data_IF_462393028042
#
_entry.id   IF_462393028042
#
_cell.length_a   1.000
_cell.length_b   1.000
_cell.length_c   1.000
_cell.angle_alpha   90.00
_cell.angle_beta   90.00
_cell.angle_gamma   90.00
#
_symmetry.space_group_name_H-M   'P 1'
#
loop_
_entity.id
_entity.type
_entity.pdbx_description
1 polymer ?
#
# COMPACT_ATOMS: atom_id res chain seq x y z
N UNK A 1 -26.38 -14.45 -22.45
CA UNK A 1 -24.99 -13.59 -23.08
C UNK A 1 -23.75 -13.91 -22.18
N UNK A 2 -22.91 -14.97 -22.81
CA UNK A 2 -21.86 -15.16 -22.18
C UNK A 2 -20.41 -14.11 -22.41
N UNK A 3 -20.57 -13.89 -21.07
CA UNK A 3 -18.95 -12.58 -20.63
C UNK A 3 -17.75 -13.28 -21.45
N UNK A 4 -17.48 -13.44 -22.56
CA UNK A 4 -15.95 -13.49 -22.92
C UNK A 4 -14.98 -13.00 -22.39
N UNK A 5 -14.46 -13.75 -21.78
CA UNK A 5 -13.29 -12.81 -21.10
C UNK A 5 -13.35 -11.70 -20.79
N UNK A 6 -13.15 -10.90 -19.43
CA UNK A 6 -12.85 -9.65 -19.44
C UNK A 6 -11.65 -9.32 -19.54
N UNK A 7 -11.43 -7.89 -20.72
CA UNK A 7 -9.54 -7.80 -20.97
C UNK A 7 -9.22 -6.93 -19.57
N UNK A 8 -8.59 -7.55 -18.93
CA UNK A 8 -7.70 -7.00 -18.02
C UNK A 8 -6.29 -6.46 -18.29
N UNK A 9 -5.85 -5.99 -18.97
CA UNK A 9 -5.20 -5.30 -19.89
C UNK A 9 -4.73 -4.46 -19.71
N UNK A 10 -3.87 -3.74 -18.59
CA UNK A 10 -3.56 -2.25 -18.43
C UNK A 10 -1.97 -2.15 -18.60
N UNK A 11 -2.04 -0.90 -19.31
CA UNK A 11 -0.65 -0.48 -19.81
C UNK A 11 0.84 -1.65 -20.32
N UNK A 12 0.08 -3.00 -20.61
CA UNK A 12 0.66 -3.73 -21.38
C UNK A 12 0.58 -5.29 -19.87
N UNK A 13 0.22 -4.52 -19.08
CA UNK A 13 0.21 -5.69 -17.88
C UNK A 13 -0.96 -6.31 -17.70
N UNK A 14 -0.88 -7.55 -17.59
CA UNK A 14 -2.69 -7.94 -16.95
C UNK A 14 -2.79 -7.76 -15.17
N UNK A 15 -3.91 -6.95 -14.96
CA UNK A 15 -4.41 -7.01 -13.81
C UNK A 15 -5.17 -7.59 -12.72
N UNK A 16 -5.09 -8.82 -13.12
CA UNK A 16 -5.27 -10.47 -12.41
C UNK A 16 -3.95 -10.86 -12.37
N UNK A 17 -2.74 -10.63 -12.56
CA UNK A 17 -1.29 -11.33 -12.14
C UNK A 17 -0.38 -10.43 -11.15
N UNK A 18 -0.47 -11.94 -10.14
CA UNK A 18 0.27 -11.10 -8.76
C UNK A 18 1.91 -10.90 -9.32
N UNK A 19 2.57 -9.83 -8.71
CA UNK A 19 3.78 -9.47 -8.66
C UNK A 19 4.43 -10.49 -7.99
N UNK A 20 3.89 -11.51 -7.26
CA UNK A 20 4.90 -12.40 -6.71
C UNK A 20 5.34 -13.34 -7.60
N UNK A 21 4.08 -13.81 -9.35
CA UNK A 21 4.80 -14.31 -10.04
C UNK A 21 5.19 -13.50 -11.22
N UNK A 22 6.31 -13.13 -10.88
CA UNK A 22 7.31 -12.34 -11.71
C UNK A 22 8.41 -12.92 -12.78
N UNK A 23 8.52 -14.69 -12.19
CA UNK A 23 9.38 -15.31 -12.73
C UNK A 23 8.56 -15.75 -13.76
N UNK A 24 7.44 -15.99 -13.94
CA UNK A 24 6.53 -16.46 -14.99
C UNK A 24 6.01 -15.08 -15.97
N UNK A 25 5.89 -13.91 -15.33
CA UNK A 25 4.91 -12.47 -15.63
C UNK A 25 6.11 -11.30 -16.06
N UNK A 26 7.31 -11.39 -15.41
CA UNK A 26 8.47 -10.34 -16.00
C UNK A 26 8.51 -9.73 -14.64
N UNK A 27 10.10 -9.52 -14.48
CA UNK A 27 10.74 -8.77 -13.27
C UNK A 27 10.11 -7.38 -13.20
N UNK A 28 9.48 -6.62 -13.86
CA UNK A 28 9.37 -5.85 -14.15
C UNK A 28 8.23 -5.07 -12.98
N UNK A 29 7.04 -6.26 -13.06
CA UNK A 29 6.12 -6.33 -12.10
C UNK A 29 6.56 -5.96 -10.26
N UNK A 30 7.54 -6.46 -10.35
CA UNK A 30 8.32 -5.81 -8.67
C UNK A 30 8.50 -4.75 -8.71
N UNK A 31 7.98 -3.67 -9.49
CA UNK A 31 8.18 -2.16 -9.42
C UNK A 31 6.44 -1.80 -8.93
N UNK A 32 5.53 -2.42 -9.09
CA UNK A 32 4.22 -2.05 -8.10
C UNK A 32 4.35 -2.21 -6.98
N UNK A 33 4.73 -3.44 -6.57
CA UNK A 33 4.80 -3.44 -4.77
C UNK A 33 5.87 -2.27 -4.50
N UNK A 34 6.95 -2.01 -4.93
CA UNK A 34 7.87 -1.23 -4.69
C UNK A 34 7.41 0.05 -4.48
N UNK A 35 6.78 0.39 -5.71
CA UNK A 35 6.40 1.64 -6.44
C UNK A 35 5.18 2.03 -4.82
N UNK A 36 4.15 0.92 -4.70
CA UNK A 36 3.15 0.94 -3.71
C UNK A 36 4.06 1.19 -1.79
N UNK A 37 4.90 0.72 -1.20
CA UNK A 37 5.66 0.53 -0.62
C UNK A 37 6.15 2.05 -0.48
N UNK A 38 6.52 2.60 -0.99
CA UNK A 38 7.21 3.87 -1.31
C UNK A 38 6.19 5.28 -0.91
N UNK A 39 5.19 4.93 -1.86
CA UNK A 39 3.80 5.48 -1.74
C UNK A 39 3.37 5.99 -0.50
N UNK A 40 2.95 4.38 0.42
CA UNK A 40 2.31 4.27 1.48
C UNK A 40 3.17 4.29 2.80
N UNK A 41 4.48 4.43 2.07
CA UNK A 41 5.73 4.91 3.02
C UNK A 41 5.46 6.87 3.65
N UNK A 42 5.28 7.53 1.98
CA UNK A 42 5.50 8.62 1.97
C UNK A 42 3.96 9.07 2.48
N UNK A 43 2.83 8.68 2.31
CA UNK A 43 1.49 9.05 2.82
C UNK A 43 1.80 9.06 4.13
N UNK A 44 2.35 7.80 5.05
CA UNK A 44 2.48 8.08 6.65
C UNK A 44 3.14 9.22 7.04
N UNK A 45 4.02 9.00 6.04
CA UNK A 45 4.99 10.47 6.61
C UNK A 45 4.17 11.84 6.65
N UNK A 46 3.19 11.92 5.95
CA UNK A 46 2.62 13.32 5.26
C UNK A 46 1.42 13.49 6.68
N UNK A 47 0.94 12.04 6.73
CA UNK A 47 -0.10 12.02 8.01
C UNK A 47 0.45 12.09 9.83
N UNK A 48 1.88 11.62 9.96
CA UNK A 48 2.80 12.16 10.83
C UNK A 48 3.03 13.40 11.10
N UNK A 49 2.81 14.39 9.97
CA UNK A 49 2.93 15.82 9.37
C UNK A 49 1.78 16.57 10.02
N UNK A 50 1.03 16.11 9.28
CA UNK A 50 -0.59 16.68 10.04
C UNK A 50 -0.51 16.03 11.76
N UNK A 51 -1.05 16.82 12.30
CA UNK A 51 -1.83 16.46 13.49
C UNK A 51 -2.45 15.73 13.74
N UNK A 52 -2.34 14.14 13.54
CA UNK A 52 -3.63 13.60 13.53
C UNK A 52 -4.33 13.75 14.89
N UNK A 53 -5.60 14.00 14.62
CA UNK A 53 -6.95 13.47 15.58
C UNK A 53 -7.05 12.26 15.55
N UNK A 54 -6.11 11.51 15.95
CA UNK A 54 -6.40 10.40 16.71
C UNK A 54 -7.58 10.26 17.90
N UNK A 55 -8.82 10.60 17.57
CA UNK A 55 -10.08 9.70 18.36
C UNK A 55 -9.16 8.67 19.13
N UNK A 56 -9.76 8.61 20.86
CA UNK A 56 -9.48 7.18 21.53
C UNK A 56 -7.79 6.64 21.84
N UNK A 57 -7.12 6.96 22.78
CA UNK A 57 -8.27 6.62 24.31
C UNK A 57 -6.29 6.68 25.20
N UNK A 58 -7.01 7.54 25.92
CA UNK A 58 -5.60 7.97 27.48
C UNK A 58 -5.00 6.52 27.54
N UNK A 59 -3.64 7.07 28.16
CA UNK A 59 -3.39 7.34 29.39
C UNK A 59 -1.49 7.38 29.43
N UNK A 60 -1.80 8.81 30.13
CA UNK A 60 -0.08 9.63 30.42
C UNK A 60 0.89 8.30 31.19
N UNK A 61 1.16 7.31 30.87
CA UNK A 61 1.58 6.31 31.51
C UNK A 61 2.39 5.67 30.60
N UNK A 62 4.16 6.06 30.16
CA UNK A 62 4.44 4.68 29.01
C UNK A 62 5.27 5.71 27.78
N UNK A 63 5.85 6.96 28.13
CA UNK A 63 6.71 7.30 27.23
C UNK A 63 7.37 6.62 26.19
N UNK A 64 8.19 5.42 26.54
CA UNK A 64 8.69 4.56 25.59
C UNK A 64 7.70 3.15 25.05
N UNK A 65 6.39 2.80 25.32
CA UNK A 65 5.53 2.11 25.24
C UNK A 65 5.07 3.01 23.66
N UNK A 66 4.57 4.03 23.97
CA UNK A 66 3.65 4.88 23.45
C UNK A 66 4.84 5.38 21.78
N UNK A 67 5.87 5.64 22.10
CA UNK A 67 6.99 5.73 20.74
C UNK A 67 7.51 4.30 20.24
N UNK A 68 7.72 3.25 20.96
CA UNK A 68 7.38 2.24 19.97
C UNK A 68 6.05 1.34 19.26
N UNK A 69 5.10 1.78 19.48
CA UNK A 69 3.64 1.90 19.26
C UNK A 69 3.69 3.01 17.55
N UNK A 70 4.31 3.69 17.95
CA UNK A 70 3.80 4.87 16.72
C UNK A 70 4.99 4.27 15.59
N UNK A 71 6.05 4.02 16.46
CA UNK A 71 7.25 3.32 15.46
C UNK A 71 6.50 2.38 14.29
N UNK A 72 6.51 1.73 15.63
CA UNK A 72 5.61 0.10 14.37
C UNK A 72 4.68 0.66 13.33
N UNK A 73 3.71 1.46 13.65
CA UNK A 73 3.33 2.13 12.80
C UNK A 73 3.47 2.94 11.55
N UNK A 74 4.39 3.40 11.74
CA UNK A 74 5.04 4.23 11.13
C UNK A 74 5.95 3.79 9.70
N UNK A 75 6.61 2.13 9.99
CA UNK A 75 7.59 1.44 9.63
C UNK A 75 6.95 0.25 9.02
N UNK A 76 6.34 -1.02 10.26
CA UNK A 76 5.58 -1.92 9.75
C UNK A 76 4.41 -2.09 8.56
N UNK A 77 3.49 -1.05 8.93
CA UNK A 77 2.36 -0.79 8.23
C UNK A 77 2.80 -0.86 6.94
N UNK A 78 3.87 0.42 6.40
CA UNK A 78 3.87 0.54 4.85
C UNK A 78 4.34 -0.69 4.27
N UNK A 79 5.40 -1.58 5.14
CA UNK A 79 6.23 -2.56 4.91
C UNK A 79 5.12 -4.18 4.46
N UNK A 80 3.97 -4.11 5.58
CA UNK A 80 3.25 -4.99 5.55
C UNK A 80 2.29 -4.63 4.17
N UNK A 81 1.87 -2.93 4.08
CA UNK A 81 1.00 -3.21 2.52
C UNK A 81 1.77 -3.25 1.43
N UNK A 82 2.91 -3.09 1.61
CA UNK A 82 4.41 -3.37 0.44
C UNK A 82 4.02 -5.07 0.00
N UNK A 83 4.00 -5.88 1.40
CA UNK A 83 4.09 -7.25 0.78
C UNK A 83 2.73 -7.48 0.43
N UNK A 84 1.89 -7.30 0.76
CA UNK A 84 0.01 -7.08 0.66
C UNK A 84 0.07 -6.95 -0.76
N UNK A 85 0.46 -5.87 -1.39
CA UNK A 85 1.04 -5.60 -2.92
C UNK A 85 1.91 -6.46 -3.75
N UNK A 86 2.79 -7.41 -3.38
CA UNK A 86 3.39 -8.13 -3.83
C UNK A 86 2.43 -9.53 -3.79
N UNK A 87 1.63 -10.01 -2.65
CA UNK A 87 0.99 -10.89 -2.71
C UNK A 87 -0.51 -11.07 -3.64
N UNK A 88 -1.17 -9.77 -3.74
CA UNK A 88 -2.39 -9.64 -4.29
C UNK A 88 -2.10 -9.57 -6.04
N UNK A 89 -3.47 -9.22 -6.66
CA UNK A 89 -3.38 -8.97 -7.88
C UNK A 89 -3.10 -7.13 -8.34
N UNK A 90 -1.97 -7.08 -9.53
CA UNK A 90 -1.90 -5.90 -9.58
C UNK A 90 -3.04 -4.62 -9.27
N UNK A 91 -4.61 -5.24 -9.83
CA UNK A 91 -5.43 -4.27 -9.84
C UNK A 91 -6.00 -4.01 -8.83
N UNK A 92 -5.78 -4.75 -7.95
CA UNK A 92 -6.30 -4.10 -6.27
C UNK A 92 -5.05 -2.94 -5.14
N UNK A 93 -4.08 -3.70 -6.01
CA UNK A 93 -2.29 -2.57 -5.57
C UNK A 93 -2.82 -1.35 -6.12
N UNK A 94 -2.83 -1.49 -7.91
CA UNK A 94 -3.07 0.05 -7.94
C UNK A 94 -4.60 1.10 -7.86
N UNK A 95 -5.37 -0.13 -7.49
CA UNK A 95 -6.81 0.75 -7.07
C UNK A 95 -6.08 1.18 -5.53
N UNK A 96 -5.63 0.97 -4.45
CA UNK A 96 -5.44 1.85 -3.36
C UNK A 96 -4.21 2.22 -3.62
N UNK A 97 -3.31 2.25 -4.66
CA UNK A 97 -2.34 3.37 -4.67
C UNK A 97 -2.74 4.50 -5.42
N UNK A 98 -3.73 4.62 -6.11
CA UNK A 98 -4.70 5.41 -6.66
C UNK A 98 -5.12 6.57 -5.75
N UNK A 99 -6.16 5.40 -4.87
CA UNK A 99 -6.48 5.92 -3.56
C UNK A 99 -5.96 6.71 -2.51
N UNK A 100 -4.87 6.13 -2.67
CA UNK A 100 -3.62 6.81 -1.44
C UNK A 100 -2.87 8.32 -2.49
N UNK A 101 -2.93 8.11 -3.38
CA UNK A 101 -2.21 9.85 -4.52
C UNK A 101 -3.39 10.42 -4.39
N UNK A 102 -4.63 10.42 -4.39
CA UNK A 102 -6.05 11.08 -4.49
C UNK A 102 -5.77 11.81 -3.18
N UNK A 103 -5.80 11.30 -1.96
CA UNK A 103 -5.46 11.55 -0.58
C UNK A 103 -4.59 11.97 -0.03
N UNK A 104 -3.29 11.69 -0.57
CA UNK A 104 -2.20 12.64 -0.60
C UNK A 104 -2.00 14.49 -1.39
N UNK A 105 -3.10 14.56 -2.45
CA UNK A 105 -3.02 15.89 -3.16
C UNK A 105 -4.40 16.79 -2.47
N UNK A 106 -5.33 16.06 -2.07
CA UNK A 106 -6.37 16.44 -1.36
C UNK A 106 -6.29 17.17 0.15
#
# INVERSE_FOLDING_TARGET
MRIQSLDLSFFGINLASKPSSWNTAGWWLLAIPLATAILQWYQTKLMALTPQQTTNNKQQTGDDMAKIMQTQMSYLFPLMIGWFAFSFPIGLSLYWNTFTVLGIIQ
#
